data_IF_042202422232
#
_entry.id   IF_042202422232
#
_cell.length_a   1.000
_cell.length_b   1.000
_cell.length_c   1.000
_cell.angle_alpha   90.00
_cell.angle_beta   90.00
_cell.angle_gamma   90.00
#
_symmetry.space_group_name_H-M   'P 1'
#
loop_
_entity.id
_entity.type
_entity.pdbx_description
1 polymer ?
#
# COMPACT_ATOMS: atom_id res chain seq x y z
N UNK A 1 -11.25 22.38 -5.55
CA UNK A 1 -10.68 22.46 -6.96
C UNK A 1 -10.99 20.93 -7.44
N UNK A 2 -11.25 21.02 -8.75
CA UNK A 2 -10.83 19.12 -9.55
C UNK A 2 -9.56 18.93 -9.38
N UNK A 3 -9.24 17.19 -9.20
CA UNK A 3 -8.70 16.71 -8.97
C UNK A 3 -7.68 16.83 -10.76
N UNK A 4 -6.46 17.24 -10.61
CA UNK A 4 -5.97 17.83 -12.05
C UNK A 4 -5.23 16.29 -13.22
N UNK A 5 -5.56 15.64 -12.56
CA UNK A 5 -5.50 14.10 -13.07
C UNK A 5 -6.99 13.15 -13.48
N UNK A 6 -6.82 12.78 -14.50
CA UNK A 6 -7.73 12.01 -14.94
C UNK A 6 -8.32 10.60 -14.35
N UNK A 7 -7.74 10.10 -13.52
CA UNK A 7 -7.31 8.40 -13.33
C UNK A 7 -7.10 9.02 -11.28
N UNK A 8 -6.38 8.67 -10.92
CA UNK A 8 -5.57 9.10 -9.38
C UNK A 8 -5.07 9.80 -9.34
N UNK A 9 -5.79 10.99 -8.14
CA UNK A 9 -5.16 12.18 -7.70
C UNK A 9 -3.84 11.85 -6.97
N UNK A 10 -2.32 11.95 -7.55
CA UNK A 10 -0.96 11.88 -6.88
C UNK A 10 -0.81 12.26 -5.56
N UNK A 11 -1.51 13.42 -4.98
CA UNK A 11 -1.65 14.02 -4.06
C UNK A 11 -2.21 13.42 -3.07
N UNK A 12 -3.27 12.42 -3.27
CA UNK A 12 -3.75 11.83 -2.20
C UNK A 12 -2.89 10.61 -1.26
N UNK A 13 -1.70 10.39 -2.24
CA UNK A 13 -0.59 9.57 -1.85
C UNK A 13 -0.05 10.19 -0.39
N UNK A 14 0.33 11.80 -0.40
CA UNK A 14 1.09 12.58 0.56
C UNK A 14 0.14 12.82 1.59
N UNK A 15 -0.24 11.78 2.28
CA UNK A 15 -1.03 11.23 3.85
C UNK A 15 -2.05 10.48 3.61
N UNK A 16 -2.76 10.98 2.79
CA UNK A 16 -4.25 11.18 2.63
C UNK A 16 -5.03 9.29 2.47
N UNK A 17 -3.16 8.42 2.04
CA UNK A 17 -3.80 7.26 1.58
C UNK A 17 -4.68 6.02 2.73
N UNK A 18 -4.50 6.28 3.65
CA UNK A 18 -5.23 5.53 4.51
C UNK A 18 -6.63 5.55 4.14
N UNK A 19 -7.18 6.89 4.38
CA UNK A 19 -8.60 7.09 4.25
C UNK A 19 -8.64 6.46 2.54
N UNK A 20 -8.19 7.16 2.37
CA UNK A 20 -8.73 6.59 0.36
C UNK A 20 -8.46 5.06 0.30
N UNK A 21 -7.74 4.87 0.76
CA UNK A 21 -7.58 2.86 1.02
C UNK A 21 -8.43 2.38 1.54
N UNK A 22 -9.27 3.29 2.87
CA UNK A 22 -10.40 2.60 4.06
C UNK A 22 -11.70 2.96 2.40
N UNK A 23 -11.57 4.32 2.33
CA UNK A 23 -12.93 4.16 1.62
C UNK A 23 -13.13 3.59 0.17
N UNK A 24 -11.93 3.50 -0.86
CA UNK A 24 -12.20 3.01 -1.65
C UNK A 24 -12.00 1.14 -2.05
N UNK A 25 -11.80 0.70 -0.79
CA UNK A 25 -12.38 -0.43 -0.33
C UNK A 25 -14.13 -0.67 -0.47
N UNK A 26 -14.21 0.12 0.96
CA UNK A 26 -15.95 0.46 0.86
C UNK A 26 -16.55 0.37 -0.51
N UNK A 27 -16.29 1.61 -1.40
CA UNK A 27 -16.93 1.77 -2.58
C UNK A 27 -16.88 0.57 -3.29
N UNK A 28 -15.74 -0.26 -3.43
CA UNK A 28 -15.83 -1.25 -4.32
C UNK A 28 -16.68 -2.48 -4.06
N UNK A 29 -16.67 -2.55 -2.61
CA UNK A 29 -17.79 -3.85 -2.03
C UNK A 29 -19.02 -3.01 -2.35
N UNK A 30 -19.37 -1.69 -2.09
CA UNK A 30 -20.76 -1.46 -2.07
C UNK A 30 -21.05 -1.46 -3.73
N UNK A 31 -20.67 -1.56 -4.74
CA UNK A 31 -20.33 -1.19 -6.20
C UNK A 31 -20.37 -2.57 -6.76
N UNK A 32 -19.93 -3.73 -6.53
CA UNK A 32 -19.65 -4.91 -6.59
C UNK A 32 -21.29 -5.84 -6.10
N UNK A 33 -20.95 -5.66 -4.55
CA UNK A 33 -22.19 -6.33 -4.21
C UNK A 33 -23.66 -6.67 -4.95
N UNK A 34 -24.16 -5.78 -5.67
CA UNK A 34 -25.63 -5.86 -6.54
C UNK A 34 -25.39 -6.77 -7.70
N UNK A 35 -23.97 -6.54 -8.36
CA UNK A 35 -23.94 -7.36 -9.37
C UNK A 35 -23.67 -8.87 -9.49
N UNK A 36 -23.28 -9.25 -8.41
CA UNK A 36 -22.39 -10.33 -7.65
C UNK A 36 -23.85 -11.25 -6.90
N UNK A 37 -24.88 -10.68 -6.85
CA UNK A 37 -26.18 -11.56 -6.29
C UNK A 37 -26.70 -12.42 -7.27
N UNK A 38 -26.99 -13.56 -6.80
CA UNK A 38 -27.64 -14.31 -5.80
C UNK A 38 -25.83 -14.85 -5.53
N UNK A 39 -25.41 -15.97 -6.60
CA UNK A 39 -24.62 -16.52 -6.50
C UNK A 39 -23.29 -16.09 -5.54
N UNK A 40 -22.79 -14.87 -5.34
CA UNK A 40 -21.32 -14.56 -4.56
C UNK A 40 -21.64 -12.99 -3.57
N UNK A 41 -21.01 -13.00 -2.90
CA UNK A 41 -21.06 -11.85 -2.06
C UNK A 41 -19.89 -11.00 -2.11
N UNK A 42 -19.73 -10.15 -1.99
CA UNK A 42 -18.67 -9.53 -1.73
C UNK A 42 -18.67 -8.75 -0.72
N UNK A 43 -17.66 -9.15 0.31
CA UNK A 43 -17.18 -8.50 1.89
C UNK A 43 -15.76 -7.77 2.21
N UNK A 44 -15.88 -7.13 2.92
CA UNK A 44 -14.41 -6.49 3.59
C UNK A 44 -13.91 -7.49 4.59
N UNK A 45 -12.54 -8.34 4.40
CA UNK A 45 -11.86 -8.45 5.28
C UNK A 45 -10.45 -7.52 5.73
N UNK A 46 -10.08 -7.84 6.86
CA UNK A 46 -9.34 -7.04 7.53
C UNK A 46 -8.31 -7.62 8.17
N UNK A 47 -6.96 -7.53 7.34
CA UNK A 47 -5.94 -7.77 8.43
C UNK A 47 -4.90 -6.46 8.60
N UNK A 48 -4.07 -7.10 9.93
CA UNK A 48 -3.58 -6.14 11.17
C UNK A 48 -1.95 -6.39 9.88
N UNK A 49 -1.53 -4.85 9.54
CA UNK A 49 0.40 -4.96 9.61
C UNK A 49 1.04 -4.50 10.71
N UNK A 50 1.89 -4.26 10.92
CA UNK A 50 2.81 -3.62 12.33
C UNK A 50 4.31 -3.21 10.78
N UNK A 51 3.90 -1.49 11.01
CA UNK A 51 4.58 -0.53 10.36
C UNK A 51 5.55 0.11 11.25
N UNK A 52 6.91 -0.31 11.08
CA UNK A 52 8.11 -0.56 11.05
C UNK A 52 9.00 1.21 11.12
N UNK A 53 8.35 1.85 10.41
CA UNK A 53 8.93 2.87 9.76
C UNK A 53 7.97 4.00 8.98
N UNK A 54 6.83 3.89 10.15
CA UNK A 54 5.78 5.48 9.51
C UNK A 54 6.15 6.84 9.08
N UNK A 55 7.30 7.50 9.73
CA UNK A 55 8.08 8.25 9.20
C UNK A 55 8.91 8.58 8.21
N UNK A 56 9.21 7.41 7.38
CA UNK A 56 10.10 7.59 6.04
C UNK A 56 9.06 8.53 5.12
N UNK A 57 7.24 8.26 4.98
CA UNK A 57 6.40 8.70 4.39
C UNK A 57 6.13 10.06 4.74
N UNK A 58 6.84 11.32 5.23
CA UNK A 58 6.85 12.51 4.71
C UNK A 58 5.27 12.95 4.53
N UNK A 59 3.92 12.27 5.86
CA UNK A 59 2.71 13.03 5.03
C UNK A 59 1.44 11.84 5.51
N UNK A 60 2.25 11.00 6.11
CA UNK A 60 0.95 9.72 6.33
C UNK A 60 0.40 9.74 7.90
N UNK A 61 -0.41 10.63 8.06
CA UNK A 61 -0.86 10.74 9.15
C UNK A 61 -2.27 9.50 9.94
N UNK A 62 -1.53 8.89 10.99
CA UNK A 62 -2.74 8.05 11.60
C UNK A 62 -2.60 8.75 12.53
N UNK A 63 -4.16 9.06 12.38
CA UNK A 63 -5.07 9.68 13.78
C UNK A 63 -4.73 9.00 14.92
N UNK A 64 -3.94 8.35 15.01
CA UNK A 64 -3.76 7.54 16.67
C UNK A 64 -2.22 7.41 16.74
N UNK A 65 -1.69 8.33 16.38
CA UNK A 65 -0.10 9.01 16.34
C UNK A 65 0.31 10.07 15.92
N UNK A 66 0.64 10.90 16.70
CA UNK A 66 1.30 12.29 16.99
C UNK A 66 2.83 11.88 17.03
N UNK A 67 3.04 12.58 15.25
CA UNK A 67 4.04 13.02 14.67
C UNK A 67 4.77 14.34 14.92
N UNK A 68 6.03 13.88 15.80
CA UNK A 68 7.34 15.04 16.09
C UNK A 68 7.33 15.70 14.57
N UNK A 69 7.53 16.58 14.12
CA UNK A 69 7.73 17.56 12.73
C UNK A 69 9.38 17.56 13.74
N UNK A 70 9.99 17.17 12.95
CA UNK A 70 11.73 17.52 12.55
C UNK A 70 11.99 18.95 12.11
N UNK A 71 12.02 19.77 13.10
CA UNK A 71 11.97 21.21 12.40
C UNK A 71 13.68 20.73 12.34
N UNK A 72 14.33 21.23 10.85
CA UNK A 72 15.42 21.37 10.89
C UNK A 72 15.66 22.27 11.58
N UNK A 73 16.65 22.17 12.00
CA UNK A 73 17.81 22.73 13.01
C UNK A 73 18.82 23.64 12.09
N UNK A 74 17.98 25.05 12.01
CA UNK A 74 19.45 26.21 12.39
C UNK A 74 20.67 26.12 12.61
N UNK A 75 21.86 26.50 11.43
CA UNK A 75 22.93 26.14 11.94
C UNK A 75 23.40 27.42 12.94
N UNK A 76 23.94 26.72 14.33
CA UNK A 76 24.76 27.23 15.18
C UNK A 76 25.94 27.75 14.66
N UNK A 77 26.56 28.70 14.97
CA UNK A 77 27.97 29.23 14.12
C UNK A 77 28.96 28.69 15.37
N UNK A 78 30.09 28.34 15.59
CA UNK A 78 31.45 27.46 15.64
C UNK A 78 32.11 28.72 16.59
N UNK A 79 32.08 28.46 17.74
CA UNK A 79 33.21 29.02 18.96
C UNK A 79 34.77 28.52 18.31
N UNK A 80 35.38 29.59 18.23
CA UNK A 80 37.09 29.19 17.90
C UNK A 80 37.66 29.19 18.76
N UNK A 81 38.60 27.74 18.99
CA UNK A 81 39.34 27.30 20.20
C UNK A 81 40.13 27.02 19.73
N UNK A 82 41.73 27.48 20.28
CA UNK A 82 42.97 27.05 20.63
C UNK A 82 43.10 25.61 21.33
N UNK A 83 44.31 24.67 20.68
CA UNK A 83 44.79 23.59 20.90
C UNK A 83 44.65 23.12 22.20
N UNK A 84 43.96 22.10 22.93
CA UNK A 84 44.30 21.38 23.76
C UNK A 84 44.37 20.41 23.86
N UNK A 85 44.91 19.27 24.31
CA UNK A 85 44.59 17.92 23.99
C UNK A 85 43.95 17.19 25.28
N UNK A 86 42.54 17.65 25.06
CA UNK A 86 41.34 17.03 25.98
C UNK A 86 40.74 15.50 25.12
N UNK A 87 40.77 14.56 25.31
CA UNK A 87 40.14 13.42 25.17
C UNK A 87 38.86 13.60 25.01
N UNK A 88 37.98 14.08 23.94
CA UNK A 88 37.13 14.65 23.64
C UNK A 88 36.30 13.34 23.22
N UNK A 89 35.82 12.76 24.22
CA UNK A 89 34.47 12.13 24.32
C UNK A 89 33.50 12.93 23.27
N UNK A 90 32.94 11.69 22.10
CA UNK A 90 32.08 12.16 20.92
C UNK A 90 30.63 12.43 21.94
N UNK A 91 29.90 13.60 21.30
CA UNK A 91 28.54 14.12 21.61
C UNK A 91 27.42 12.76 21.26
N UNK A 92 26.99 12.36 22.04
CA UNK A 92 26.00 11.61 21.75
C UNK A 92 24.98 12.15 20.79
N UNK A 93 24.48 11.45 19.58
CA UNK A 93 23.21 11.75 18.99
C UNK A 93 22.37 11.36 19.30
N UNK A 94 21.15 11.91 19.74
CA UNK A 94 19.77 11.54 19.98
C UNK A 94 19.11 11.19 19.15
N UNK A 95 18.72 9.75 18.70
CA UNK A 95 17.29 9.37 17.75
C UNK A 95 16.31 9.32 18.88
N UNK A 96 15.16 9.28 18.06
CA UNK A 96 14.05 8.95 18.52
C UNK A 96 13.97 7.60 18.36
N UNK A 97 13.61 6.85 18.86
CA UNK A 97 13.10 5.09 18.94
C UNK A 97 11.72 5.43 17.89
N UNK A 98 11.78 4.73 16.94
CA UNK A 98 10.77 4.12 16.16
C UNK A 98 9.88 3.11 16.85
N UNK A 99 8.44 3.64 17.17
CA UNK A 99 7.65 2.29 17.40
C UNK A 99 7.07 1.91 16.24
N UNK A 100 6.80 0.27 16.05
CA UNK A 100 5.62 -0.22 15.48
C UNK A 100 4.60 0.32 15.30
N UNK A 101 3.63 0.56 14.51
CA UNK A 101 2.36 1.03 14.36
C UNK A 101 1.57 -0.17 13.72
N UNK A 102 0.18 -0.54 14.54
CA UNK A 102 -0.56 -1.66 13.76
C UNK A 102 -1.51 -0.97 12.89
N UNK A 103 -1.51 -1.13 12.00
CA UNK A 103 -2.24 -0.69 10.56
C UNK A 103 -2.89 -1.42 10.24
N UNK A 104 -4.46 -1.08 10.20
CA UNK A 104 -6.18 -1.99 9.81
C UNK A 104 -5.89 -1.82 7.88
N UNK A 105 -5.49 -2.69 7.41
CA UNK A 105 -5.76 -3.10 5.44
C UNK A 105 -6.86 -3.52 5.53
N UNK A 106 -7.81 -3.16 4.89
CA UNK A 106 -8.95 -4.02 4.32
C UNK A 106 -8.80 -4.40 3.03
N UNK A 107 -9.24 -5.39 2.69
CA UNK A 107 -9.22 -6.41 1.40
C UNK A 107 -10.52 -6.20 1.17
N UNK A 108 -11.14 -6.56 -0.53
CA UNK A 108 -12.10 -7.10 -1.04
C UNK A 108 -12.38 -8.00 -0.99
N UNK A 109 -12.71 -9.13 -0.83
CA UNK A 109 -13.31 -10.79 -0.88
C UNK A 109 -14.58 -10.84 -1.54
N UNK A 110 -14.34 -12.04 -2.35
CA UNK A 110 -15.79 -12.11 -3.26
C UNK A 110 -15.95 -13.62 -2.75
N UNK A 111 -16.99 -14.54 -2.16
CA UNK A 111 -17.14 -15.35 -1.57
C UNK A 111 -17.88 -16.24 -2.60
N UNK A 112 -18.20 -17.33 -2.87
CA UNK A 112 -19.17 -18.32 -3.57
C UNK A 112 -20.32 -17.69 -1.96
N UNK A 113 -21.69 -18.10 -2.10
CA UNK A 113 -22.82 -18.06 -1.00
C UNK A 113 -23.09 -18.93 -0.79
N UNK A 114 -23.10 -20.56 -1.17
CA UNK A 114 -23.44 -21.43 -0.98
C UNK A 114 -22.52 -22.44 0.08
N UNK A 115 -21.17 -22.70 0.07
CA UNK A 115 -20.08 -23.29 0.42
C UNK A 115 -18.89 -21.99 1.21
N UNK A 116 -19.36 -20.74 1.18
CA UNK A 116 -18.10 -19.38 1.27
C UNK A 116 -16.83 -19.40 1.24
N UNK A 117 -16.44 -20.17 -0.12
CA UNK A 117 -15.46 -20.32 -0.49
C UNK A 117 -14.58 -19.19 -1.22
N UNK A 118 -13.86 -18.54 -1.14
CA UNK A 118 -13.11 -17.59 -1.58
C UNK A 118 -12.95 -17.65 -2.90
N UNK A 119 -13.50 -17.14 -4.10
CA UNK A 119 -13.12 -17.16 -5.73
C UNK A 119 -12.02 -16.08 -5.91
N UNK A 120 -12.27 -14.64 -5.71
CA UNK A 120 -11.35 -13.69 -6.35
C UNK A 120 -11.33 -12.84 -4.62
N UNK A 121 -10.35 -12.45 -5.11
CA UNK A 121 -9.55 -11.35 -3.99
C UNK A 121 -9.28 -10.03 -4.56
N UNK A 122 -9.60 -8.65 -3.75
CA UNK A 122 -8.93 -7.63 -5.11
C UNK A 122 -7.90 -6.75 -3.64
N UNK A 123 -6.56 -7.01 -3.49
CA UNK A 123 -6.05 -5.87 -2.92
C UNK A 123 -5.73 -4.62 -3.41
N UNK A 124 -6.15 -3.46 -2.95
CA UNK A 124 -5.25 -2.30 -2.83
C UNK A 124 -4.21 -2.17 -2.50
N UNK A 125 -3.16 -2.18 -2.66
CA UNK A 125 -1.96 -1.99 -1.99
C UNK A 125 -1.73 -0.67 -0.85
N UNK A 126 -1.16 -0.95 0.45
CA UNK A 126 -0.71 0.15 1.14
C UNK A 126 0.59 0.26 1.56
N UNK A 127 1.16 1.51 2.19
CA UNK A 127 2.62 1.42 2.06
C UNK A 127 3.20 0.17 2.66
N UNK A 128 2.99 0.12 3.53
CA UNK A 128 3.24 -1.35 4.24
C UNK A 128 3.42 -2.38 3.40
N UNK A 129 2.92 -2.94 2.59
CA UNK A 129 2.40 -3.78 1.55
C UNK A 129 3.93 -3.83 0.41
N UNK A 130 4.62 -2.71 0.33
CA UNK A 130 5.58 -2.35 -0.68
C UNK A 130 6.78 -1.99 0.44
N UNK A 131 7.04 -2.26 1.91
CA UNK A 131 8.42 -2.06 2.31
C UNK A 131 8.65 -3.25 2.90
N UNK A 132 9.70 -3.87 3.00
CA UNK A 132 10.05 -4.98 4.31
C UNK A 132 10.09 -4.03 5.49
N UNK A 133 9.58 -5.01 6.38
CA UNK A 133 9.35 -6.78 6.40
C UNK A 133 8.02 -6.96 5.91
N UNK A 134 6.91 -6.01 5.54
CA UNK A 134 5.85 -6.37 5.13
C UNK A 134 5.73 -6.85 3.88
N UNK A 135 6.18 -6.75 2.83
CA UNK A 135 6.32 -6.84 1.86
C UNK A 135 6.75 -8.17 1.67
N UNK A 136 7.71 -8.71 2.38
CA UNK A 136 7.98 -10.25 2.43
C UNK A 136 6.58 -11.47 2.77
N UNK A 137 5.62 -10.89 3.65
CA UNK A 137 4.74 -11.38 4.05
C UNK A 137 3.36 -11.00 2.94
N UNK A 138 2.79 -9.88 2.39
CA UNK A 138 2.88 -9.80 1.21
C UNK A 138 2.99 -10.54 0.17
N UNK A 139 3.89 -10.80 -0.24
CA UNK A 139 4.24 -12.05 -1.04
C UNK A 139 4.14 -13.52 -0.76
N UNK A 140 3.83 -13.82 0.59
CA UNK A 140 3.38 -15.09 0.78
C UNK A 140 2.05 -15.17 0.56
N UNK A 141 1.94 -14.04 0.90
CA UNK A 141 0.12 -13.89 0.90
C UNK A 141 -0.22 -14.38 -0.11
N UNK A 142 0.45 -13.17 -1.51
CA UNK A 142 -0.07 -13.61 -3.27
C UNK A 142 0.07 -15.19 -3.15
N UNK A 143 0.87 -15.67 -3.03
CA UNK A 143 1.27 -17.17 -3.06
C UNK A 143 0.34 -18.30 -2.60
N UNK A 144 0.01 -17.54 -0.92
CA UNK A 144 -1.20 -18.43 -0.36
C UNK A 144 -2.20 -18.55 -1.29
N UNK A 145 -2.82 -17.28 -1.71
CA UNK A 145 -4.48 -16.99 -2.46
C UNK A 145 -3.80 -17.94 -3.95
N UNK A 146 -2.88 -18.09 -4.95
CA UNK A 146 -2.46 -18.55 -5.81
C UNK A 146 -2.64 -19.64 -5.65
N UNK A 147 -2.04 -20.46 -4.70
CA UNK A 147 -2.13 -22.16 -4.17
C UNK A 147 -3.54 -22.36 -4.03
N UNK A 148 -4.09 -21.27 -3.24
CA UNK A 148 -5.62 -21.88 -3.14
C UNK A 148 -6.70 -21.36 -3.86
N UNK A 149 -6.18 -21.25 -5.57
CA UNK A 149 -6.95 -21.44 -6.23
C UNK A 149 -7.86 -20.39 -6.24
N UNK A 150 -7.45 -18.93 -5.93
CA UNK A 150 -8.46 -17.69 -6.10
C UNK A 150 -7.73 -17.09 -6.71
N UNK A 151 -8.19 -16.04 -7.63
CA UNK A 151 -7.69 -15.39 -8.68
C UNK A 151 -7.34 -14.04 -7.53
N UNK A 152 -6.55 -13.15 -8.25
CA UNK A 152 -5.98 -11.60 -7.15
C UNK A 152 -5.74 -10.55 -8.51
N UNK A 153 -6.93 -9.40 -7.67
CA UNK A 153 -6.53 -8.18 -8.20
C UNK A 153 -5.49 -7.71 -7.50
N UNK A 154 -4.60 -6.83 -7.70
CA UNK A 154 -3.39 -6.12 -7.22
C UNK A 154 -4.10 -4.66 -7.72
N UNK A 155 -4.48 -3.70 -7.13
CA UNK A 155 -4.30 -2.01 -7.51
C UNK A 155 -3.11 -1.53 -7.33
N UNK A 156 -2.13 -1.16 -7.68
CA UNK A 156 -1.30 -0.38 -7.43
C UNK A 156 -1.06 0.85 -7.81
N UNK A 157 -1.98 1.70 -6.93
CA UNK A 157 -1.55 3.23 -7.00
C UNK A 157 -0.74 4.41 -5.88
N UNK A 158 0.28 3.44 -5.91
CA UNK A 158 1.23 3.69 -4.92
C UNK A 158 2.79 4.20 -5.78
N UNK A 159 3.35 5.34 -5.75
CA UNK A 159 4.73 5.50 -6.69
C UNK A 159 5.75 5.08 -5.61
N UNK A 160 5.63 5.15 -4.12
CA UNK A 160 6.63 4.91 -3.54
C UNK A 160 6.45 3.59 -3.33
N UNK A 161 7.76 3.24 -2.70
CA UNK A 161 7.80 1.75 -2.18
C UNK A 161 8.58 1.06 -3.76
N UNK A 162 8.62 -0.72 -3.20
CA UNK A 162 8.87 -1.69 -3.99
C UNK A 162 7.73 -2.36 -4.39
N UNK A 163 7.58 -2.51 -5.85
CA UNK A 163 6.71 -3.65 -6.24
C UNK A 163 6.59 -4.89 -5.49
N UNK A 164 5.49 -5.60 -5.04
CA UNK A 164 5.41 -6.55 -4.97
C UNK A 164 6.03 -8.10 -5.55
N UNK A 165 6.02 -7.46 -6.94
CA UNK A 165 6.60 -8.70 -7.88
C UNK A 165 7.30 -7.89 -8.71
N UNK A 166 8.70 -8.14 -9.75
CA UNK A 166 9.24 -7.51 -10.42
C UNK A 166 9.16 -8.69 -12.01
N UNK A 167 8.99 -8.37 -12.58
CA UNK A 167 9.71 -8.98 -13.85
C UNK A 167 10.12 -7.97 -15.06
N UNK A 168 11.27 -8.41 -15.80
CA UNK A 168 12.01 -7.20 -16.73
C UNK A 168 11.52 -6.85 -17.69
N UNK A 169 9.61 -7.30 -18.22
CA UNK A 169 9.11 -6.91 -19.18
C UNK A 169 8.09 -5.83 -18.45
N UNK A 170 8.21 -5.32 -17.52
CA UNK A 170 7.66 -4.39 -16.84
C UNK A 170 7.64 -3.39 -17.15
N UNK A 171 6.66 -2.21 -17.65
CA UNK A 171 7.74 -0.53 -17.55
C UNK A 171 7.54 -0.21 -16.54
N UNK A 172 8.03 0.63 -16.62
CA UNK A 172 8.48 1.54 -15.08
C UNK A 172 7.35 2.75 -15.25
N UNK A 173 6.09 2.53 -15.07
CA UNK A 173 5.01 3.49 -14.76
C UNK A 173 4.56 3.25 -13.17
N UNK A 174 4.07 5.03 -12.94
CA UNK A 174 3.77 5.09 -11.59
C UNK A 174 2.58 4.55 -10.98
N UNK A 175 1.77 3.55 -11.74
CA UNK A 175 0.66 2.82 -11.13
C UNK A 175 0.36 1.80 -12.09
N UNK A 176 0.20 0.40 -11.19
CA UNK A 176 -0.08 -0.92 -11.83
C UNK A 176 -1.48 -1.32 -11.57
N UNK A 177 -2.10 -1.93 -12.38
CA UNK A 177 -3.48 -3.03 -11.88
C UNK A 177 -2.98 -4.81 -12.55
N UNK A 178 -2.98 -5.48 -11.72
CA UNK A 178 -2.78 -6.49 -12.21
C UNK A 178 -4.05 -7.55 -11.59
N UNK A 179 -4.03 -8.74 -12.66
CA UNK A 179 -4.82 -9.83 -12.54
C UNK A 179 -4.00 -10.70 -12.91
N UNK A 180 -4.37 -12.19 -11.75
CA UNK A 180 -3.66 -13.25 -11.76
C UNK A 180 -4.65 -14.02 -11.75
N UNK A 181 -4.97 -14.77 -12.49
CA UNK A 181 -6.14 -15.92 -12.42
C UNK A 181 -6.11 -17.18 -11.86
N UNK A 182 -6.98 -17.74 -11.55
CA UNK A 182 -6.74 -19.12 -10.79
C UNK A 182 -6.10 -20.09 -11.53
N UNK A 183 -4.97 -20.76 -11.77
CA UNK A 183 -4.49 -21.86 -12.78
C UNK A 183 -4.10 -21.36 -13.72
N UNK A 184 -3.73 -20.28 -14.29
CA UNK A 184 -3.41 -19.78 -15.45
C UNK A 184 -2.22 -19.62 -15.60
N UNK A 185 -0.97 -19.78 -14.50
CA UNK A 185 0.32 -19.24 -14.67
C UNK A 185 0.76 -17.68 -15.55
N UNK A 186 -0.53 -17.31 -15.78
CA UNK A 186 -0.01 -15.99 -16.21
C UNK A 186 -0.58 -14.75 -15.36
N UNK A 187 0.07 -13.45 -15.75
CA UNK A 187 -0.59 -12.29 -15.24
C UNK A 187 -0.66 -11.03 -15.90
N UNK A 188 -2.01 -11.03 -16.14
CA UNK A 188 -2.41 -9.66 -16.97
C UNK A 188 -2.28 -8.54 -16.27
N UNK A 189 -1.42 -7.36 -17.07
CA UNK A 189 -1.01 -6.05 -16.64
C UNK A 189 -1.52 -4.89 -16.87
N UNK A 190 -2.18 -3.95 -16.57
CA UNK A 190 -2.67 -2.65 -17.23
C UNK A 190 -1.42 -1.64 -16.60
N UNK A 191 -0.66 -1.24 -17.38
CA UNK A 191 -0.20 -0.02 -16.69
C UNK A 191 -1.15 1.40 -16.90
N UNK A 192 -0.72 2.40 -16.04
CA UNK A 192 -1.56 3.29 -16.03
C UNK A 192 -0.36 4.31 -15.48
N UNK A 193 -0.36 5.68 -16.37
CA UNK A 193 0.22 6.86 -16.34
C UNK A 193 -0.69 8.09 -15.00
N UNK A 194 0.13 9.12 -15.06
CA UNK A 194 -0.81 10.39 -14.82
C UNK A 194 -2.15 10.85 -15.10
N UNK A 195 -1.53 10.82 -16.62
CA UNK A 195 -2.56 11.59 -17.93
C UNK A 195 -3.62 10.48 -17.64
N UNK A 196 -3.85 9.04 -17.44
CA UNK A 196 -4.72 8.23 -17.75
C UNK A 196 -5.75 7.88 -17.14
N UNK A 197 -6.75 8.15 -17.54
CA UNK A 197 -8.45 7.32 -16.82
C UNK A 197 -8.25 5.59 -16.23
N UNK A 198 -8.39 5.56 -15.01
CA UNK A 198 -8.39 4.22 -14.56
C UNK A 198 -8.99 3.34 -15.56
N UNK A 199 -8.37 2.07 -15.78
CA UNK A 199 -8.55 0.85 -16.60
C UNK A 199 -9.87 0.06 -16.08
N UNK A 200 -10.88 -0.11 -16.79
CA UNK A 200 -12.34 -1.30 -16.70
C UNK A 200 -11.59 -2.59 -16.68
N UNK A 201 -11.19 -3.02 -15.24
CA UNK A 201 -10.51 -4.50 -14.72
C UNK A 201 -11.71 -5.63 -14.77
N UNK A 202 -11.51 -6.65 -15.37
CA UNK A 202 -12.66 -7.88 -15.41
C UNK A 202 -12.22 -8.89 -13.92
N UNK A 203 -13.72 -8.48 -12.94
CA UNK A 203 -13.11 -9.75 -11.94
C UNK A 203 -13.88 -10.83 -11.94
N UNK A 204 -12.58 -11.69 -12.44
CA UNK A 204 -12.84 -13.21 -12.86
C UNK A 204 -14.28 -14.05 -11.47
N UNK A 205 -14.49 -14.31 -11.97
CA UNK A 205 -15.62 -15.73 -11.23
C UNK A 205 -15.72 -17.04 -11.83
N UNK A 206 -16.39 -17.99 -10.87
CA UNK A 206 -16.18 -19.42 -11.51
C UNK A 206 -17.34 -19.90 -12.68
#
# INVERSE_FOLDING_TARGET
MPSPFPGMDSYLEAGLWPDVHNALSGKLRAFLAPQLRPKYAARLEIYVVEDTSPECEIGILYPDVEVLQIRQRTSIPEPDTRQSNIATTPVPLTLPVIQPVAVRVPTVEIRDTTNNVLVSCIEILSPANKREPNITDYRKKRRRLYNANVHLIEIDLLRRGTRPFNHPRLPDVPYLVTLTRAGSGVIDVWSVTLQDTLPTIPVPLE
#
